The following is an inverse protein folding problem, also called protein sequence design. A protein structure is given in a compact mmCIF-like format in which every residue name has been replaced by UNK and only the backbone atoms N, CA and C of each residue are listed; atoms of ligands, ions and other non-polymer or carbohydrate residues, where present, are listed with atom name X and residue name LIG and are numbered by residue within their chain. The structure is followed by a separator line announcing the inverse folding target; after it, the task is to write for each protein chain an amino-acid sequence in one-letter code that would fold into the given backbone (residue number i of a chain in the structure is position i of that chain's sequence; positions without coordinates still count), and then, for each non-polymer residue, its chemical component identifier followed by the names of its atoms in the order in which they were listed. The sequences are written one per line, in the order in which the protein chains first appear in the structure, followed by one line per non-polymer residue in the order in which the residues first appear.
data_IF_563741871583
#
_entry.id   IF_563741871583
#
_cell.length_a   1.000
_cell.length_b   1.000
_cell.length_c   1.000
_cell.angle_alpha   90.00
_cell.angle_beta   90.00
_cell.angle_gamma   90.00
#
_symmetry.space_group_name_H-M   'P 1'
#
loop_
_entity.id
_entity.type
_entity.pdbx_description
1 polymer ?
#
# COMPACT_ATOMS: atom_id res chain seq x y z
N UNK A 1 -53.56 32.05 -21.19
CA UNK A 1 -52.84 30.61 -21.23
C UNK A 1 -51.52 30.81 -20.61
N UNK A 2 -51.11 31.65 -19.67
CA UNK A 2 -50.16 31.98 -18.77
C UNK A 2 -50.98 30.80 -17.16
N UNK A 3 -51.18 30.60 -16.79
CA UNK A 3 -51.82 29.70 -15.88
C UNK A 3 -52.42 28.39 -15.53
N UNK A 4 -51.98 28.18 -16.80
CA UNK A 4 -52.43 26.43 -17.24
C UNK A 4 -51.01 25.62 -17.53
N UNK A 5 -49.46 26.10 -17.21
CA UNK A 5 -48.70 26.08 -17.36
C UNK A 5 -47.99 25.75 -16.35
N UNK A 6 -48.60 26.57 -15.07
CA UNK A 6 -48.13 27.05 -13.95
C UNK A 6 -49.01 25.41 -12.68
N UNK A 7 -50.01 24.97 -13.59
CA UNK A 7 -50.77 23.79 -13.20
C UNK A 7 -50.03 22.25 -13.16
N UNK A 8 -49.76 22.64 -14.57
CA UNK A 8 -49.13 21.41 -15.02
C UNK A 8 -48.02 20.87 -14.40
N UNK A 9 -46.90 22.25 -14.21
CA UNK A 9 -45.31 22.02 -13.96
C UNK A 9 -45.60 21.76 -12.04
N UNK A 10 -46.66 22.18 -11.13
CA UNK A 10 -46.57 21.76 -10.08
C UNK A 10 -47.11 20.01 -9.63
N UNK A 11 -47.84 19.68 -11.10
CA UNK A 11 -48.13 18.48 -10.43
C UNK A 11 -47.10 17.42 -10.74
N UNK A 12 -46.34 17.50 -12.15
CA UNK A 12 -45.31 16.93 -12.21
C UNK A 12 -44.19 16.82 -10.89
N UNK A 13 -43.92 18.14 -10.51
CA UNK A 13 -42.73 18.14 -9.62
C UNK A 13 -43.66 17.16 -8.45
N UNK A 14 -44.86 17.31 -7.85
CA UNK A 14 -45.40 16.60 -6.57
C UNK A 14 -44.95 15.28 -7.12
N UNK A 15 -45.47 14.43 -8.75
CA UNK A 15 -45.42 13.07 -9.10
C UNK A 15 -44.01 12.87 -8.26
N UNK A 16 -42.93 13.65 -9.11
CA UNK A 16 -41.87 13.44 -8.60
C UNK A 16 -41.14 12.72 -6.97
N UNK A 17 -41.49 13.90 -6.75
CA UNK A 17 -41.80 13.76 -5.04
C UNK A 17 -42.25 12.68 -4.45
N UNK A 18 -43.72 12.53 -4.62
CA UNK A 18 -44.19 11.08 -4.30
C UNK A 18 -43.47 9.71 -4.79
N UNK A 19 -43.11 9.78 -6.02
CA UNK A 19 -42.63 8.99 -6.65
C UNK A 19 -41.11 7.88 -5.91
N UNK A 20 -40.25 9.26 -5.50
CA UNK A 20 -39.12 9.07 -4.60
C UNK A 20 -39.22 8.89 -3.02
N UNK A 21 -40.28 9.58 -2.39
CA UNK A 21 -40.96 8.65 -0.97
C UNK A 21 -41.24 7.53 -1.21
N UNK A 22 -42.22 7.12 -2.43
CA UNK A 22 -42.53 6.03 -2.23
C UNK A 22 -42.00 4.57 -2.92
N UNK A 23 -40.80 4.52 -3.46
CA UNK A 23 -39.44 4.09 -3.83
C UNK A 23 -39.09 4.03 -2.66
N UNK A 24 -38.57 5.03 -1.84
CA UNK A 24 -37.64 4.58 -0.18
C UNK A 24 -38.55 4.39 0.55
N UNK A 25 -39.90 4.11 1.01
CA UNK A 25 -40.76 2.87 1.67
C UNK A 25 -40.85 1.82 1.61
N UNK A 26 -40.59 0.90 0.56
CA UNK A 26 -41.10 -0.43 0.22
C UNK A 26 -40.28 -1.49 0.13
N UNK A 27 -38.40 -1.17 0.95
CA UNK A 27 -37.45 -1.45 1.08
C UNK A 27 -37.64 -1.85 2.49
N UNK A 28 -38.23 -2.58 3.34
CA UNK A 28 -38.13 -3.80 4.32
C UNK A 28 -37.69 -4.97 3.94
N UNK A 29 -36.44 -5.35 4.45
CA UNK A 29 -35.95 -6.58 5.06
C UNK A 29 -35.81 -7.52 4.17
N UNK A 30 -34.85 -7.91 3.55
CA UNK A 30 -33.61 -8.91 3.36
C UNK A 30 -32.34 -9.07 3.73
N UNK A 31 -31.89 -9.31 4.47
CA UNK A 31 -30.04 -9.49 4.88
C UNK A 31 -28.80 -8.49 4.22
N UNK A 32 -28.26 -8.48 4.83
CA UNK A 32 -26.79 -7.02 5.17
C UNK A 32 -26.33 -7.71 4.06
N UNK A 33 -26.36 -7.43 2.63
CA UNK A 33 -25.93 -7.25 1.51
C UNK A 33 -25.22 -6.05 1.83
N UNK A 34 -23.81 -6.00 2.50
CA UNK A 34 -22.94 -5.05 2.47
C UNK A 34 -22.99 -3.96 1.25
N UNK A 35 -22.82 -2.86 1.66
CA UNK A 35 -22.55 -1.96 1.07
C UNK A 35 -20.91 -1.81 -0.07
N UNK A 36 -21.16 -1.61 -1.06
CA UNK A 36 -20.13 -1.49 -1.74
C UNK A 36 -19.10 -1.11 -1.55
N UNK A 37 -17.55 -1.96 -1.42
CA UNK A 37 -17.01 -0.83 -0.57
C UNK A 37 -15.97 -0.30 -1.82
N UNK A 38 -15.72 0.69 -1.83
CA UNK A 38 -15.27 1.30 -3.09
C UNK A 38 -13.50 1.76 -2.41
N UNK A 39 -12.78 1.54 -2.98
CA UNK A 39 -11.37 2.22 -2.45
C UNK A 39 -10.57 3.15 -3.53
N UNK A 40 -11.34 4.13 -2.28
CA UNK A 40 -11.20 5.44 -2.63
C UNK A 40 -10.29 6.35 -1.63
N UNK A 41 -9.41 7.65 -2.21
CA UNK A 41 -8.77 8.54 -1.18
C UNK A 41 -9.88 9.36 -0.31
N UNK A 42 -9.66 9.25 0.56
CA UNK A 42 -10.36 10.42 1.34
C UNK A 42 -10.10 11.18 1.22
N UNK A 43 -11.05 12.31 -0.10
CA UNK A 43 -11.20 13.50 -0.42
C UNK A 43 -11.66 13.97 0.56
N UNK A 44 -10.62 14.90 1.38
CA UNK A 44 -11.06 16.08 2.03
C UNK A 44 -11.52 17.25 0.85
N UNK A 45 -12.47 18.00 0.54
CA UNK A 45 -12.72 18.27 -0.53
C UNK A 45 -11.88 19.45 -0.41
N UNK A 46 -10.67 19.64 -1.22
CA UNK A 46 -10.35 21.04 -1.66
C UNK A 46 -9.53 20.80 -2.67
N UNK A 47 -9.47 21.04 -4.06
CA UNK A 47 -8.66 21.42 -5.17
C UNK A 47 -8.21 20.28 -5.64
N UNK A 48 -8.27 19.64 -7.16
CA UNK A 48 -7.79 18.82 -7.74
C UNK A 48 -5.97 18.55 -7.94
N UNK A 49 -5.48 17.76 -7.19
CA UNK A 49 -4.11 17.29 -7.03
C UNK A 49 -3.30 17.26 -8.68
N UNK A 50 -3.79 17.32 -9.74
CA UNK A 50 -4.24 16.66 -10.58
C UNK A 50 -2.49 17.15 -11.43
N UNK A 51 -1.66 17.87 -11.02
CA UNK A 51 -0.37 18.58 -12.12
C UNK A 51 0.71 19.00 -11.34
N UNK A 52 1.43 18.13 -10.26
CA UNK A 52 2.34 17.12 -9.96
C UNK A 52 2.42 15.32 -10.90
N UNK A 53 3.38 15.42 -11.56
CA UNK A 53 3.81 14.46 -11.84
C UNK A 53 3.94 13.55 -10.73
N UNK A 54 3.42 12.28 -10.19
CA UNK A 54 4.04 11.22 -9.20
C UNK A 54 4.66 10.55 -9.92
N UNK A 55 6.18 11.30 -9.79
CA UNK A 55 7.56 10.50 -9.79
C UNK A 55 7.79 9.46 -8.88
N UNK A 56 7.08 8.27 -8.43
CA UNK A 56 7.88 7.24 -7.72
C UNK A 56 9.22 7.42 -7.92
N UNK A 57 10.20 7.35 -7.80
CA UNK A 57 11.19 7.31 -7.41
C UNK A 57 11.32 5.74 -8.64
N UNK A 58 12.06 5.78 -9.75
CA UNK A 58 12.11 5.41 -10.63
C UNK A 58 13.90 4.28 -10.19
N UNK A 59 14.11 3.34 -11.07
CA UNK A 59 15.66 2.91 -10.65
C UNK A 59 16.31 4.02 -10.65
N UNK A 60 17.16 4.22 -9.41
CA UNK A 60 18.10 5.31 -9.20
C UNK A 60 19.54 5.56 -11.02
N UNK A 61 18.57 6.67 -11.46
CA UNK A 61 19.84 6.59 -12.47
C UNK A 61 21.18 7.11 -12.22
N UNK A 62 22.02 6.18 -12.43
CA UNK A 62 23.38 6.82 -12.08
C UNK A 62 23.99 6.38 -10.57
N UNK A 63 24.28 5.25 -10.43
CA UNK A 63 25.80 4.60 -9.08
C UNK A 63 26.63 3.63 -9.94
N UNK A 64 27.56 4.09 -10.43
CA UNK A 64 28.32 3.05 -10.34
C UNK A 64 29.40 2.70 -9.19
N UNK A 65 28.55 2.33 -8.40
CA UNK A 65 29.41 1.34 -7.09
C UNK A 65 29.09 -0.06 -7.51
N UNK A 66 29.71 -0.77 -7.71
CA UNK A 66 29.91 -2.28 -7.88
C UNK A 66 29.72 -2.92 -6.86
N UNK A 67 28.64 -3.13 -6.31
CA UNK A 67 28.55 -3.99 -5.24
C UNK A 67 29.40 -5.16 -5.37
N UNK A 68 30.05 -5.73 -4.46
CA UNK A 68 30.81 -6.55 -4.32
C UNK A 68 30.21 -7.13 -3.16
N UNK A 69 29.05 -7.69 -3.14
CA UNK A 69 27.91 -8.77 -3.00
C UNK A 69 28.07 -10.12 -3.13
N UNK A 70 28.23 -10.81 -2.29
CA UNK A 70 28.62 -12.02 -2.13
C UNK A 70 27.05 -12.74 -2.64
N UNK A 71 26.79 -12.71 -3.82
CA UNK A 71 25.33 -13.83 -4.20
C UNK A 71 25.01 -14.68 -2.82
N UNK A 72 24.31 -14.23 -1.86
CA UNK A 72 23.50 -15.47 -1.40
C UNK A 72 22.74 -16.95 -2.55
N UNK A 73 22.96 -17.99 -1.68
CA UNK A 73 22.34 -18.89 -2.55
C UNK A 73 21.13 -19.13 -2.67
N UNK A 74 20.19 -19.02 -3.80
CA UNK A 74 19.15 -19.34 -3.78
C UNK A 74 18.86 -20.68 -2.79
N UNK A 75 17.51 -20.00 -1.73
CA UNK A 75 17.12 -21.31 -1.13
C UNK A 75 16.73 -21.27 0.99
N UNK A 76 17.80 -20.33 1.10
CA UNK A 76 17.71 -20.10 2.71
C UNK A 76 16.96 -18.88 2.60
N UNK A 77 15.73 -18.52 2.81
CA UNK A 77 14.83 -17.35 3.44
C UNK A 77 15.47 -17.75 4.55
N UNK A 78 15.88 -16.09 5.45
CA UNK A 78 15.78 -16.15 7.06
C UNK A 78 14.13 -16.52 7.68
N UNK A 79 14.24 -16.74 8.26
CA UNK A 79 12.81 -16.90 9.26
C UNK A 79 12.12 -16.34 9.31
N UNK A 80 10.98 -16.30 10.05
CA UNK A 80 10.25 -15.30 10.72
C UNK A 80 10.85 -14.82 11.83
N UNK A 81 10.58 -13.42 12.12
CA UNK A 81 11.29 -12.63 13.43
C UNK A 81 9.89 -12.66 14.53
N UNK A 82 9.03 -13.26 14.25
CA UNK A 82 7.64 -12.77 14.94
C UNK A 82 7.54 -14.38 15.37
N UNK A 83 7.52 -14.63 16.87
CA UNK A 83 6.96 -15.83 17.69
C UNK A 83 5.80 -16.06 17.11
N UNK A 84 5.84 -17.53 16.88
CA UNK A 84 4.36 -18.05 16.57
C UNK A 84 3.79 -18.71 17.87
N UNK A 85 3.89 -17.79 18.78
CA UNK A 85 2.86 -18.23 19.81
C UNK A 85 1.24 -18.24 19.49
N UNK A 86 0.28 -18.75 20.26
CA UNK A 86 -0.70 -18.89 20.58
C UNK A 86 -0.88 -17.98 22.25
N UNK A 87 -1.69 -17.18 21.83
CA UNK A 87 -2.29 -16.47 23.37
C UNK A 87 -3.28 -17.39 23.88
N UNK A 88 -3.48 -17.55 25.01
CA UNK A 88 -4.17 -17.87 26.14
C UNK A 88 -5.65 -16.34 26.41
N UNK A 89 -6.77 -16.69 26.40
CA UNK A 89 -8.00 -15.67 26.77
C UNK A 89 -7.16 -14.43 28.11
N UNK A 90 -7.32 -13.44 27.59
CA UNK A 90 -6.83 -12.39 28.32
C UNK A 90 -5.50 -12.18 28.46
N UNK A 91 -4.51 -12.87 27.81
CA UNK A 91 -3.01 -12.88 27.35
C UNK A 91 -3.12 -11.15 26.38
N UNK A 92 -2.14 -10.37 26.26
CA UNK A 92 -1.94 -9.16 25.62
C UNK A 92 -0.99 -9.75 24.61
N UNK A 93 -1.48 -9.54 23.24
CA UNK A 93 -0.94 -9.55 21.92
C UNK A 93 0.14 -8.66 21.86
N UNK A 94 1.19 -9.40 21.14
CA UNK A 94 2.83 -8.47 20.85
C UNK A 94 2.10 -7.20 19.82
N UNK A 95 3.15 -6.14 19.93
CA UNK A 95 2.97 -5.18 19.20
C UNK A 95 3.23 -5.96 17.89
N UNK A 96 3.00 -5.56 16.74
CA UNK A 96 3.38 -5.49 15.38
C UNK A 96 3.65 -4.15 14.77
N UNK A 97 4.66 -4.02 13.99
CA UNK A 97 5.18 -2.60 13.18
C UNK A 97 5.00 -3.46 11.56
N UNK A 98 4.01 -2.95 10.69
CA UNK A 98 4.79 -3.27 9.59
C UNK A 98 5.20 -1.83 8.92
N UNK A 99 6.30 -1.73 8.45
CA UNK A 99 6.73 -0.82 7.94
C UNK A 99 6.52 -1.38 5.91
N UNK A 100 5.88 -0.61 5.04
CA UNK A 100 5.69 -0.95 3.50
C UNK A 100 6.10 0.13 2.65
N UNK A 101 6.47 0.17 1.32
CA UNK A 101 7.19 0.70 0.74
C UNK A 101 6.39 0.59 -1.47
N UNK A 102 5.78 1.51 -1.29
CA UNK A 102 5.14 1.56 -2.42
C UNK A 102 5.90 2.14 -3.84
N UNK A 103 5.85 1.09 -4.83
CA UNK A 103 7.00 1.53 -6.11
C UNK A 103 8.13 0.58 -5.80
N UNK A 104 8.79 0.85 -4.50
CA UNK A 104 10.35 -0.03 -4.44
C UNK A 104 11.17 -0.65 -5.42
N UNK A 105 11.68 0.46 -6.31
CA UNK A 105 12.07 0.27 -7.72
C UNK A 105 14.08 0.69 -7.17
N UNK A 106 13.93 1.46 -5.95
CA UNK A 106 15.04 2.51 -5.53
C UNK A 106 16.32 1.21 -5.30
N UNK A 107 17.31 1.34 -6.05
CA UNK A 107 18.38 0.80 -5.07
C UNK A 107 18.85 1.38 -3.95
N UNK A 108 19.57 2.33 -3.74
CA UNK A 108 19.74 3.05 -2.99
C UNK A 108 19.21 2.94 -1.64
N UNK A 109 17.54 3.34 -1.57
CA UNK A 109 16.41 2.78 -0.80
C UNK A 109 16.70 1.63 -0.15
N UNK A 110 16.37 0.47 -1.04
CA UNK A 110 16.92 -0.71 -0.47
C UNK A 110 17.91 -1.12 0.29
N UNK A 111 18.79 -0.86 -0.13
CA UNK A 111 20.41 -0.64 0.89
C UNK A 111 20.15 0.08 2.03
N UNK A 112 19.98 0.79 2.03
CA UNK A 112 19.41 2.11 3.20
C UNK A 112 19.02 1.06 4.04
N UNK A 113 17.77 0.15 3.75
CA UNK A 113 16.42 -0.11 4.62
C UNK A 113 16.89 -1.32 5.26
N UNK A 114 17.67 -2.32 4.14
CA UNK A 114 18.14 -3.54 4.40
C UNK A 114 19.35 -3.33 5.72
N UNK A 115 20.45 -2.21 5.42
CA UNK A 115 21.26 -2.15 6.58
C UNK A 115 20.52 -1.49 7.98
N UNK A 116 19.55 -0.45 7.57
CA UNK A 116 18.87 -0.56 9.07
C UNK A 116 17.98 -1.23 9.90
N UNK A 117 17.70 -2.49 8.68
CA UNK A 117 16.75 -3.54 9.49
C UNK A 117 17.72 -5.10 10.48
N UNK A 118 18.62 -4.88 9.72
CA UNK A 118 19.66 -6.22 10.16
C UNK A 118 19.97 -6.22 11.38
N UNK A 119 20.44 -4.93 12.45
CA UNK A 119 20.69 -4.78 13.82
C UNK A 119 19.91 -5.47 14.63
N UNK A 120 18.33 -5.23 14.29
CA UNK A 120 17.26 -5.31 14.78
C UNK A 120 16.52 -6.76 14.40
N UNK A 121 17.38 -6.97 13.68
CA UNK A 121 16.31 -8.32 13.02
C UNK A 121 15.03 -8.12 12.75
N UNK A 122 14.99 -6.49 11.99
CA UNK A 122 13.27 -6.13 11.57
C UNK A 122 12.92 -7.02 10.16
N UNK A 123 11.93 -6.71 9.80
CA UNK A 123 11.20 -6.89 8.56
C UNK A 123 10.75 -5.55 7.75
N UNK A 124 10.30 -5.53 6.87
CA UNK A 124 10.04 -4.49 5.77
C UNK A 124 8.98 -5.14 4.27
N UNK A 125 7.96 -4.36 3.74
CA UNK A 125 7.70 -4.97 2.36
C UNK A 125 8.15 -3.67 1.48
N UNK A 126 8.39 -4.74 0.67
CA UNK A 126 8.43 -3.35 -1.14
C UNK A 126 7.44 -4.19 -1.51
N UNK A 127 6.42 -3.69 -1.95
CA UNK A 127 5.34 -2.90 -3.20
C UNK A 127 6.22 -3.22 -4.41
N UNK A 128 6.30 -4.23 -5.13
CA UNK A 128 7.05 -4.00 -6.70
C UNK A 128 6.13 -3.46 -7.44
N UNK A 129 6.62 -2.69 -8.48
CA UNK A 129 6.01 -1.77 -9.66
C UNK A 129 6.63 -3.11 -10.52
N UNK A 130 5.41 -3.57 -11.22
CA UNK A 130 6.13 -4.55 -11.96
C UNK A 130 6.83 -4.28 -13.26
N UNK A 131 7.02 -2.99 -13.94
CA UNK A 131 7.24 -1.76 -15.18
C UNK A 131 8.76 -1.67 -14.75
N UNK A 132 8.99 -1.76 -12.95
CA UNK A 132 11.01 -1.97 -12.63
C UNK A 132 11.48 -2.89 -13.64
N UNK A 133 10.85 -4.26 -13.50
CA UNK A 133 11.48 -5.20 -14.71
C UNK A 133 11.70 -5.50 -16.00
N UNK A 134 11.11 -4.01 -16.64
CA UNK A 134 10.93 -3.94 -18.00
C UNK A 134 11.91 -2.93 -18.52
N UNK A 135 12.78 -2.80 -19.62
CA UNK A 135 13.82 -1.88 -19.80
C UNK A 135 12.97 -0.84 -20.57
N UNK A 136 13.69 0.42 -20.51
CA UNK A 136 12.96 1.60 -21.74
C UNK A 136 12.77 1.18 -22.61
N UNK A 137 13.46 0.60 -23.52
CA UNK A 137 13.50 -0.07 -25.07
C UNK A 137 12.59 -1.04 -25.12
N UNK A 138 11.98 -1.37 -23.92
CA UNK A 138 11.12 -2.37 -24.09
C UNK A 138 9.72 -2.48 -24.09
N UNK A 139 9.31 -0.70 -23.11
CA UNK A 139 8.27 -0.14 -22.72
C UNK A 139 6.59 -0.71 -23.48
N UNK A 140 7.19 -0.87 -24.46
CA UNK A 140 5.80 -1.32 -25.79
C UNK A 140 5.25 -2.26 -25.46
N UNK A 141 6.14 -2.96 -25.21
CA UNK A 141 5.44 -4.72 -23.79
C UNK A 141 4.21 -4.91 -23.03
N UNK A 142 4.27 -3.38 -22.21
CA UNK A 142 3.20 -3.25 -21.44
C UNK A 142 2.17 -2.10 -22.48
N UNK A 143 0.90 -2.53 -21.72
CA UNK A 143 -0.78 -1.90 -22.35
C UNK A 143 -1.37 -1.54 -21.32
N UNK A 144 -1.15 -1.07 -20.21
CA UNK A 144 -2.23 -0.26 -19.27
C UNK A 144 -3.69 -0.52 -19.53
N UNK A 145 -4.87 -1.20 -18.87
CA UNK A 145 -6.42 -1.02 -19.22
C UNK A 145 -6.54 0.56 -19.87
N UNK A 146 -6.88 0.04 -20.97
CA UNK A 146 -7.18 1.70 -21.75
C UNK A 146 -6.51 2.44 -22.69
N UNK A 147 -5.42 1.96 -22.28
CA UNK A 147 -3.97 3.20 -22.60
C UNK A 147 -3.18 2.66 -23.52
N UNK A 148 -2.64 3.46 -24.39
CA UNK A 148 -1.50 2.84 -25.63
C UNK A 148 -0.26 1.94 -25.06
N UNK A 149 0.02 1.44 -25.53
CA UNK A 149 1.53 0.78 -25.23
C UNK A 149 2.49 1.09 -24.90
N UNK A 150 3.32 0.79 -24.07
CA UNK A 150 4.43 1.60 -23.78
C UNK A 150 4.32 3.34 -22.71
N UNK A 151 2.77 3.45 -22.65
CA UNK A 151 2.25 4.07 -21.51
C UNK A 151 2.48 4.08 -19.97
N UNK A 152 2.34 4.76 -18.98
CA UNK A 152 2.68 4.90 -17.72
C UNK A 152 2.62 6.38 -17.16
N UNK A 153 2.45 6.13 -15.92
CA UNK A 153 2.72 7.14 -15.02
C UNK A 153 3.62 7.24 -14.17
N UNK A 154 4.52 6.29 -14.44
CA UNK A 154 5.48 5.88 -13.63
C UNK A 154 6.85 5.78 -14.80
N UNK A 155 7.55 5.55 -14.27
CA UNK A 155 9.02 5.01 -14.87
C UNK A 155 9.19 3.93 -15.60
N UNK A 156 9.87 3.32 -15.61
CA UNK A 156 10.41 1.39 -16.23
C UNK A 156 11.56 1.56 -15.69
N UNK A 157 11.79 0.64 -16.24
CA UNK A 157 13.16 -0.24 -15.51
C UNK A 157 14.65 0.75 -16.06
N UNK A 158 14.49 0.93 -16.47
CA UNK A 158 15.98 1.67 -17.14
C UNK A 158 16.26 1.13 -17.49
N UNK A 159 17.65 0.70 -17.87
CA UNK A 159 18.57 0.04 -19.07
C UNK A 159 18.53 -1.34 -17.97
N UNK A 160 19.28 -2.49 -19.02
CA UNK A 160 19.65 -3.92 -18.47
C UNK A 160 19.79 -3.82 -17.32
N UNK A 161 21.30 -2.64 -17.02
CA UNK A 161 21.91 -2.80 -15.93
C UNK A 161 21.01 -2.51 -14.76
N UNK A 162 20.62 -1.74 -14.85
CA UNK A 162 19.08 -0.98 -13.62
C UNK A 162 18.58 -1.88 -13.30
N UNK A 163 17.86 -2.79 -14.15
CA UNK A 163 16.80 -4.28 -13.84
C UNK A 163 17.90 -4.96 -13.19
N UNK A 164 19.03 -5.35 -13.73
CA UNK A 164 19.54 -6.32 -13.04
C UNK A 164 20.40 -6.20 -11.39
N UNK A 165 20.92 -4.32 -11.16
CA UNK A 165 20.80 -4.33 -10.00
C UNK A 165 19.66 -4.33 -9.22
N UNK A 166 18.21 -3.93 -9.44
CA UNK A 166 17.16 -4.23 -8.84
C UNK A 166 16.68 -5.65 -8.42
N UNK A 167 17.24 -6.89 -9.45
CA UNK A 167 17.17 -7.96 -9.22
C UNK A 167 17.91 -8.40 -8.02
N UNK A 168 18.69 -8.02 -7.77
CA UNK A 168 19.81 -8.17 -6.82
C UNK A 168 19.44 -7.81 -5.67
N UNK A 169 18.92 -6.35 -5.45
CA UNK A 169 18.46 -5.99 -4.50
C UNK A 169 17.20 -6.76 -3.97
N UNK A 170 16.23 -7.16 -4.72
CA UNK A 170 15.22 -8.09 -4.64
C UNK A 170 15.32 -9.32 -3.99
N UNK A 171 16.15 -9.90 -4.55
CA UNK A 171 16.85 -11.94 -3.86
C UNK A 171 17.25 -11.44 -2.64
N UNK A 172 17.94 -10.33 -2.10
CA UNK A 172 18.86 -10.04 -1.26
C UNK A 172 17.65 -9.61 0.16
N UNK A 173 16.52 -8.84 -0.16
CA UNK A 173 15.78 -8.37 0.60
C UNK A 173 14.86 -9.65 0.89
N UNK A 174 14.60 -10.68 0.00
CA UNK A 174 13.85 -11.62 0.04
C UNK A 174 14.65 -12.72 1.05
N UNK A 175 15.68 -12.91 0.33
CA UNK A 175 16.55 -13.57 1.55
C UNK A 175 17.01 -13.02 3.17
N UNK A 176 16.73 -12.60 2.99
CA UNK A 176 17.05 -11.21 4.67
C UNK A 176 15.81 -11.74 5.39
N UNK A 177 14.28 -12.31 4.74
CA UNK A 177 13.29 -12.45 5.20
C UNK A 177 12.32 -11.45 5.18
N UNK A 178 12.42 -10.10 4.04
CA UNK A 178 11.47 -9.40 3.96
C UNK A 178 10.48 -9.40 3.01
N UNK A 179 9.52 -9.04 3.09
CA UNK A 179 8.12 -9.69 1.38
C UNK A 179 8.40 -8.74 0.44
N UNK A 180 8.32 -9.06 -0.57
CA UNK A 180 7.83 -8.64 -1.58
C UNK A 180 6.99 -8.59 -1.94
N UNK A 181 5.36 -7.61 -2.45
CA UNK A 181 4.50 -7.60 -2.95
C UNK A 181 4.36 -6.85 -4.26
N UNK A 182 3.01 -6.87 -4.49
CA UNK A 182 2.37 -6.45 -5.80
C UNK A 182 1.81 -4.84 -5.44
N UNK A 183 2.92 -3.61 -6.29
CA UNK A 183 2.09 -2.67 -6.82
C UNK A 183 1.71 -2.12 -8.20
N UNK A 184 1.26 -3.47 -8.29
CA UNK A 184 1.13 -3.67 -10.30
C UNK A 184 1.93 -3.06 -11.24
N UNK A 185 1.21 -1.76 -11.95
CA UNK A 185 2.47 -1.61 -12.89
C UNK A 185 2.24 0.06 -13.43
N UNK A 186 1.14 0.25 -14.27
CA UNK A 186 1.16 1.28 -14.62
C UNK A 186 0.89 2.96 -14.17
N UNK A 187 0.46 3.09 -13.16
CA UNK A 187 0.24 3.87 -11.88
C UNK A 187 -0.79 4.54 -12.64
N UNK A 188 -1.88 4.51 -12.78
CA UNK A 188 -3.43 5.07 -13.72
C UNK A 188 -4.02 5.56 -12.46
N UNK A 189 -3.67 6.78 -12.01
CA UNK A 189 -4.55 7.51 -10.65
C UNK A 189 -5.78 7.87 -11.24
N UNK A 190 -6.90 8.57 -10.66
CA UNK A 190 -7.90 9.68 -11.25
C UNK A 190 -6.67 11.01 -11.30
N UNK A 191 -7.41 11.20 -13.35
CA UNK A 191 -6.87 12.35 -13.80
C UNK A 191 -5.87 11.73 -15.23
N UNK A 192 -5.64 10.34 -14.77
CA UNK A 192 -4.42 9.56 -16.29
C UNK A 192 -5.72 8.93 -16.28
N UNK A 193 -6.77 8.70 -16.69
CA UNK A 193 -8.01 8.02 -17.41
C UNK A 193 -7.57 7.38 -18.42
N UNK A 194 -8.20 6.17 -18.71
CA UNK A 194 -9.30 5.10 -16.92
C UNK A 194 -8.36 4.96 -16.49
N UNK A 195 -8.46 5.30 -14.94
CA UNK A 195 -7.99 4.72 -13.67
C UNK A 195 -8.41 3.32 -13.24
N UNK A 196 -7.99 2.98 -11.95
CA UNK A 196 -7.71 2.31 -10.77
C UNK A 196 -9.55 2.31 -10.66
N UNK A 197 -9.85 3.87 -10.45
CA UNK A 197 -11.15 4.01 -10.22
C UNK A 197 -12.52 3.52 -10.99
N UNK A 198 -12.01 3.03 -12.49
CA UNK A 198 -12.81 2.74 -13.49
C UNK A 198 -12.52 1.47 -14.22
N UNK A 199 -11.59 0.39 -13.61
CA UNK A 199 -11.03 -0.20 -14.03
C UNK A 199 -11.94 -1.58 -13.55
N UNK A 200 -12.38 -2.33 -14.71
CA UNK A 200 -13.07 -3.71 -14.22
C UNK A 200 -12.63 -4.81 -13.75
N UNK A 201 -12.69 -5.46 -13.61
CA UNK A 201 -12.39 -7.08 -13.25
C UNK A 201 -11.73 -7.68 -14.01
N UNK A 202 -12.05 -7.29 -15.35
CA UNK A 202 -11.38 -7.89 -16.37
C UNK A 202 -9.59 -7.08 -16.45
N UNK A 203 -10.06 -5.85 -16.47
CA UNK A 203 -8.90 -4.69 -16.53
C UNK A 203 -7.72 -5.11 -15.01
N UNK A 204 -8.11 -5.33 -13.92
CA UNK A 204 -7.74 -5.49 -12.79
C UNK A 204 -6.69 -7.07 -13.21
N UNK A 205 -7.42 -7.95 -13.85
CA UNK A 205 -6.89 -9.06 -14.13
C UNK A 205 -5.91 -8.95 -15.00
N UNK A 206 -5.94 -8.41 -16.16
CA UNK A 206 -5.29 -8.06 -17.26
C UNK A 206 -3.35 -7.13 -15.98
N UNK A 207 -3.95 -6.42 -15.48
CA UNK A 207 -2.83 -5.61 -14.98
C UNK A 207 -2.05 -6.46 -14.10
N UNK A 208 -2.86 -7.82 -13.36
CA UNK A 208 -2.03 -8.34 -12.72
C UNK A 208 -1.14 -9.41 -13.40
N UNK A 209 -2.10 -9.99 -14.78
CA UNK A 209 -1.46 -11.01 -15.09
C UNK A 209 0.12 -10.24 -15.95
N UNK A 210 -0.24 -8.80 -16.28
CA UNK A 210 1.45 -8.35 -16.66
C UNK A 210 2.01 -8.01 -15.56
N UNK A 211 2.18 -7.78 -14.21
CA UNK A 211 2.82 -7.92 -13.14
C UNK A 211 3.35 -9.07 -13.36
N UNK A 212 2.60 -10.27 -13.40
CA UNK A 212 3.23 -11.71 -12.95
C UNK A 212 4.05 -12.01 -14.24
N UNK A 213 3.37 -11.29 -15.03
CA UNK A 213 5.12 -11.71 -16.48
C UNK A 213 5.63 -11.10 -16.41
N UNK A 214 5.66 -9.81 -16.14
CA UNK A 214 6.70 -9.33 -15.92
C UNK A 214 7.98 -10.04 -15.33
N UNK A 215 7.34 -10.16 -14.05
CA UNK A 215 7.68 -10.98 -12.54
C UNK A 215 8.57 -12.12 -13.05
N UNK A 216 7.76 -12.76 -13.71
CA UNK A 216 8.24 -14.76 -13.99
C UNK A 216 8.85 -14.55 -14.99
N UNK A 217 8.73 -13.81 -16.48
CA UNK A 217 9.67 -13.90 -17.65
C UNK A 217 9.98 -12.43 -17.78
N UNK A 218 10.56 -11.75 -17.22
CA UNK A 218 11.85 -10.81 -17.02
C UNK A 218 12.69 -10.77 -18.21
N UNK A 219 13.16 -12.00 -18.22
CA UNK A 219 14.42 -11.97 -19.54
C UNK A 219 13.60 -12.01 -20.57
N UNK A 220 12.48 -13.03 -21.05
CA UNK A 220 11.89 -13.01 -22.32
C UNK A 220 11.27 -11.32 -22.96
N UNK A 221 10.90 -10.57 -21.56
CA UNK A 221 10.62 -9.08 -22.12
C UNK A 221 11.73 -8.27 -21.87
N UNK A 222 13.20 -8.62 -21.85
CA UNK A 222 14.25 -7.79 -22.01
C UNK A 222 14.97 -8.90 -23.33
N UNK A 223 14.46 -9.44 -24.03
CA UNK A 223 15.64 -9.81 -24.99
C UNK A 223 16.77 -9.28 -25.18
N UNK A 224 18.00 -9.87 -25.25
CA UNK A 224 19.52 -10.23 -25.28
C UNK A 224 20.25 -9.31 -24.04
N UNK A 225 19.59 -9.15 -23.02
CA UNK A 225 20.09 -8.89 -21.84
C UNK A 225 20.69 -10.18 -20.42
N UNK A 226 21.58 -9.87 -20.36
CA UNK A 226 22.10 -10.74 -19.66
C UNK A 226 21.58 -10.61 -18.13
N UNK A 227 20.65 -10.71 -17.58
CA UNK A 227 20.18 -10.65 -16.30
C UNK A 227 20.56 -11.83 -15.12
N UNK A 228 20.74 -11.23 -14.07
CA UNK A 228 20.94 -12.61 -12.86
C UNK A 228 19.61 -13.28 -12.46
N UNK A 229 19.26 -14.83 -11.97
CA UNK A 229 18.56 -15.19 -11.68
C UNK A 229 17.35 -14.31 -10.30
N UNK A 230 16.31 -13.98 -10.52
CA UNK A 230 15.07 -13.40 -9.91
C UNK A 230 15.01 -14.93 -8.69
N UNK A 231 15.36 -15.01 -7.80
CA UNK A 231 15.03 -15.64 -6.75
C UNK A 231 13.92 -16.05 -5.92
N UNK A 232 13.37 -14.80 -5.79
CA UNK A 232 12.44 -14.50 -5.19
C UNK A 232 10.86 -15.54 -6.05
N UNK A 233 10.50 -16.20 -4.98
CA UNK A 233 9.25 -17.08 -5.89
C UNK A 233 8.54 -16.56 -6.39
N UNK A 234 7.43 -16.40 -7.54
CA UNK A 234 6.21 -15.63 -7.74
C UNK A 234 4.91 -16.06 -6.49
N UNK A 235 4.85 -17.19 -6.13
CA UNK A 235 4.18 -17.95 -5.19
C UNK A 235 4.14 -17.08 -3.78
N UNK A 236 5.38 -16.70 -3.76
CA UNK A 236 5.75 -15.82 -2.28
C UNK A 236 4.88 -14.18 -2.18
N UNK A 237 4.87 -13.76 -3.80
CA UNK A 237 3.91 -12.56 -3.65
C UNK A 237 2.40 -12.80 -3.24
N UNK A 238 2.39 -12.62 -1.79
CA UNK A 238 0.75 -12.47 -1.03
C UNK A 238 -0.18 -11.85 -1.42
N UNK A 239 0.33 -10.72 -1.98
CA UNK A 239 -0.83 -9.47 -2.12
C UNK A 239 0.09 -8.02 -2.01
N UNK A 240 -0.54 -6.71 -1.37
CA UNK A 240 -0.33 -5.70 -2.20
C UNK A 240 -0.60 -4.32 -1.83
N UNK A 241 -0.54 -3.24 -2.44
CA UNK A 241 -1.66 -1.83 -2.56
C UNK A 241 -1.60 -1.53 -4.02
N UNK A 242 -2.98 -1.28 -4.01
CA UNK A 242 -3.27 -0.63 -5.76
C UNK A 242 -2.89 0.45 -5.45
N UNK A 243 -2.50 1.02 -6.33
CA UNK A 243 -2.13 2.58 -7.03
C UNK A 243 -2.61 4.06 -6.23
N UNK A 244 -2.36 4.78 -5.56
CA UNK A 244 -3.31 5.38 -5.05
C UNK A 244 -4.01 5.54 -4.60
N UNK A 245 -4.28 4.09 -3.57
CA UNK A 245 -5.40 3.70 -2.88
C UNK A 245 -6.66 3.43 -3.89
N UNK A 246 -7.08 3.82 -5.08
CA UNK A 246 -7.61 3.58 -5.88
C UNK A 246 -7.96 2.23 -6.44
N UNK A 247 -9.36 1.88 -6.87
CA UNK A 247 -9.91 0.38 -7.20
C UNK A 247 -12.02 0.50 -6.56
N UNK A 248 -12.44 -0.41 -6.95
CA UNK A 248 -13.87 -0.81 -6.73
C UNK A 248 -13.34 -2.27 -6.27
N UNK A 249 -13.57 -2.40 -4.85
CA UNK A 249 -13.50 -3.70 -4.28
C UNK A 249 -13.86 -5.01 -4.92
N UNK A 250 -14.97 -4.45 -5.64
CA UNK A 250 -16.23 -5.96 -5.86
C UNK A 250 -15.38 -6.19 -7.70
N UNK A 251 -14.74 -5.03 -8.10
CA UNK A 251 -13.76 -5.10 -9.14
C UNK A 251 -12.92 -5.73 -9.17
N UNK A 252 -12.11 -5.30 -8.63
CA UNK A 252 -11.07 -6.31 -7.94
C UNK A 252 -10.41 -7.11 -7.10
N UNK A 253 -11.50 -7.38 -6.68
CA UNK A 253 -11.65 -9.01 -6.20
C UNK A 253 -11.59 -10.47 -6.50
N UNK A 254 -11.97 -10.52 -8.05
CA UNK A 254 -11.59 -11.22 -8.42
C UNK A 254 -10.40 -11.59 -9.27
N UNK A 255 -9.80 -10.34 -9.49
CA UNK A 255 -8.93 -10.72 -10.31
C UNK A 255 -8.04 -10.92 -8.85
N UNK A 256 -7.49 -10.27 -7.29
CA UNK A 256 -6.89 -11.14 -6.30
C UNK A 256 -7.03 -12.23 -6.22
N UNK A 257 -8.14 -12.84 -6.21
CA UNK A 257 -8.51 -14.24 -5.63
C UNK A 257 -7.86 -15.39 -6.93
N UNK A 258 -8.35 -14.81 -8.37
CA UNK A 258 -7.43 -15.37 -9.77
C UNK A 258 -5.87 -15.95 -9.39
N UNK A 259 -5.32 -15.21 -8.73
CA UNK A 259 -3.57 -14.75 -8.90
C UNK A 259 -3.17 -15.23 -7.00
N UNK A 260 -3.96 -15.86 -6.26
CA UNK A 260 -3.93 -16.25 -5.08
C UNK A 260 -3.32 -15.22 -4.21
N UNK A 261 -3.74 -14.19 -4.40
CA UNK A 261 -3.24 -13.43 -3.31
C UNK A 261 -4.19 -12.85 -2.05
N UNK A 262 -3.64 -12.88 -0.64
CA UNK A 262 -4.47 -13.55 0.48
C UNK A 262 -4.79 -12.14 1.29
N UNK A 263 -3.82 -11.29 0.81
CA UNK A 263 -4.00 -9.48 1.68
C UNK A 263 -4.46 -8.50 0.68
N UNK A 264 -5.02 -7.67 0.90
CA UNK A 264 -5.15 -5.77 0.62
C UNK A 264 -4.65 -5.31 1.67
N UNK A 265 -3.83 -3.88 1.55
CA UNK A 265 -3.72 -2.85 1.89
C UNK A 265 -3.42 -1.81 1.03
N UNK A 266 -5.22 -1.70 0.89
CA UNK A 266 -5.46 -0.11 -0.19
C UNK A 266 -6.60 0.16 0.35
N UNK A 267 -7.20 -0.14 1.40
CA UNK A 267 -8.60 0.30 1.29
C UNK A 267 -8.35 1.32 2.66
N UNK A 268 -8.97 2.42 2.75
CA UNK A 268 -8.66 2.83 3.79
C UNK A 268 -9.89 2.52 4.78
N UNK A 269 -9.18 3.13 6.47
CA UNK A 269 -9.53 2.90 7.23
C UNK A 269 -11.46 3.20 7.80
N UNK A 270 -12.25 2.28 8.09
CA UNK A 270 -13.68 2.72 7.79
C UNK A 270 -13.71 3.49 9.55
N UNK A 271 -13.22 3.79 10.46
CA UNK A 271 -13.01 4.89 11.11
C UNK A 271 -11.81 5.00 11.43
N UNK A 272 -11.79 6.26 12.18
CA UNK A 272 -10.48 7.05 12.23
C UNK A 272 -9.91 6.40 13.36
N UNK A 273 -8.46 6.32 13.40
CA UNK A 273 -7.44 5.72 14.15
C UNK A 273 -6.72 4.34 13.16
N UNK A 274 -5.95 3.33 14.04
CA UNK A 274 -5.21 1.90 13.81
C UNK A 274 -6.45 0.98 14.79
N UNK A 275 -6.98 0.08 13.78
CA UNK A 275 -7.99 -1.00 13.97
C UNK A 275 -6.71 -2.38 13.63
N UNK A 276 -7.12 -3.31 14.35
CA UNK A 276 -7.00 -4.79 13.85
C UNK A 276 -7.11 -5.13 12.00
N UNK A 277 -6.66 -6.00 11.53
CA UNK A 277 -7.09 -6.15 10.20
C UNK A 277 -8.41 -6.85 9.97
N UNK A 278 -9.16 -6.74 9.26
CA UNK A 278 -10.56 -7.66 9.19
C UNK A 278 -10.56 -8.82 7.64
N UNK A 279 -10.69 -10.10 7.52
CA UNK A 279 -11.39 -10.71 6.46
C UNK A 279 -12.50 -9.89 5.60
N UNK A 280 -12.34 -9.54 4.41
CA UNK A 280 -13.21 -8.64 3.91
C UNK A 280 -13.32 -10.02 2.38
N UNK A 281 -14.44 -10.93 2.28
CA UNK A 281 -14.31 -11.83 1.27
C UNK A 281 -13.37 -12.35 1.36
N UNK A 282 -12.52 -13.44 1.89
CA UNK A 282 -11.69 -13.92 2.74
C UNK A 282 -10.39 -13.79 2.40
N UNK A 283 -9.94 -12.48 2.19
CA UNK A 283 -8.72 -11.87 2.18
C UNK A 283 -8.77 -10.54 3.55
N UNK A 284 -7.15 -10.72 3.57
CA UNK A 284 -6.69 -10.10 5.10
C UNK A 284 -6.70 -8.49 4.09
N UNK A 285 -7.77 -7.74 4.86
CA UNK A 285 -7.49 -6.05 4.80
C UNK A 285 -6.75 -5.51 5.98
N UNK A 286 -5.49 -4.95 5.66
CA UNK A 286 -5.13 -4.14 6.38
C UNK A 286 -5.56 -2.83 5.92
N UNK A 287 -6.18 -2.43 7.09
CA UNK A 287 -6.55 -0.87 6.70
C UNK A 287 -5.73 -0.17 6.70
N UNK A 288 -5.55 0.74 5.78
CA UNK A 288 -4.75 2.52 5.58
C UNK A 288 -5.09 3.64 6.98
N UNK A 289 -4.59 3.63 7.86
CA UNK A 289 -4.76 3.84 8.85
C UNK A 289 -5.01 5.28 8.97
N UNK A 290 -6.49 5.85 9.29
CA UNK A 290 -6.60 7.68 9.09
C UNK A 290 -6.44 8.11 10.56
N UNK A 291 -5.40 8.73 10.87
CA UNK A 291 -4.53 9.06 12.46
C UNK A 291 -4.93 10.77 12.54
N UNK A 292 -4.88 11.30 13.64
CA UNK A 292 -4.67 12.44 14.02
C UNK A 292 -3.29 13.21 14.50
N UNK A 293 -2.57 13.58 13.77
CA UNK A 293 -1.40 14.12 14.06
C UNK A 293 -1.13 15.60 14.01
N UNK A 294 -0.79 15.86 15.78
CA UNK A 294 -0.90 17.13 16.06
C UNK A 294 0.12 18.21 15.04
N UNK A 295 1.22 17.81 15.10
CA UNK A 295 2.44 18.29 13.95
C UNK A 295 1.77 18.68 12.77
N UNK A 296 0.80 18.30 12.09
CA UNK A 296 -0.17 18.51 10.73
C UNK A 296 -1.22 19.16 11.06
N UNK A 297 -1.66 19.54 12.42
CA UNK A 297 -2.70 20.29 12.59
C UNK A 297 -3.89 19.35 12.09
N UNK A 298 -3.98 18.12 12.22
CA UNK A 298 -5.38 17.35 11.65
C UNK A 298 -5.52 15.86 11.61
N UNK A 299 -6.37 15.32 10.73
CA UNK A 299 -6.25 14.16 10.50
C UNK A 299 -5.20 13.72 9.28
N UNK A 300 -4.72 12.69 8.47
CA UNK A 300 -4.53 12.50 7.39
C UNK A 300 -4.31 10.74 7.50
N UNK A 301 -4.42 10.18 6.24
CA UNK A 301 -3.62 9.30 5.86
C UNK A 301 -2.54 8.87 6.06
N UNK A 302 -2.18 8.07 7.34
CA UNK A 302 -0.39 7.48 7.84
C UNK A 302 0.15 6.94 6.33
N UNK A 303 0.49 7.97 5.15
CA UNK A 303 1.26 7.55 3.69
C UNK A 303 2.24 8.98 3.69
N UNK A 304 3.00 8.95 3.45
CA UNK A 304 4.26 9.86 3.34
C UNK A 304 3.96 11.00 2.42
N UNK A 305 2.95 10.42 1.12
CA UNK A 305 2.45 11.33 0.26
C UNK A 305 1.20 12.60 0.83
N UNK A 306 0.74 11.62 1.48
CA UNK A 306 -0.88 12.23 2.41
C UNK A 306 -0.20 13.19 3.26
N UNK A 307 0.93 12.69 4.06
CA UNK A 307 1.36 13.62 5.26
C UNK A 307 1.97 14.87 4.50
N UNK A 308 3.12 14.77 3.49
CA UNK A 308 3.50 15.87 2.66
C UNK A 308 2.28 16.42 1.81
N UNK A 309 1.24 16.50 1.73
CA UNK A 309 0.26 17.02 1.07
C UNK A 309 -0.22 18.27 2.08
N UNK A 310 -0.67 17.34 3.32
CA UNK A 310 -1.16 17.76 4.55
C UNK A 310 -0.32 18.62 4.59
N UNK A 311 0.31 18.58 5.04
CA UNK A 311 2.19 19.80 5.40
C UNK A 311 1.78 20.81 4.60
N UNK A 312 2.44 20.86 3.07
CA UNK A 312 2.71 21.90 2.64
C UNK A 312 2.04 21.45 0.91
N UNK A 313 0.64 20.82 0.58
CA UNK A 313 0.36 20.35 -0.88
C UNK A 313 1.09 20.08 -1.70
N UNK A 314 2.13 18.95 -0.84
CA UNK A 314 3.53 18.20 -1.90
C UNK A 314 4.24 19.15 -3.00
N UNK A 315 4.24 20.24 -1.83
CA UNK A 315 5.73 21.48 -2.57
C UNK A 315 7.12 20.98 -1.99
N UNK A 316 7.91 20.32 -3.04
CA UNK A 316 9.27 20.49 -2.60
C UNK A 316 9.59 21.56 -2.36
N UNK A 317 10.03 21.69 -0.98
CA UNK A 317 10.52 22.59 0.07
C UNK A 317 11.60 22.08 0.83
N UNK A 318 12.57 21.61 0.46
CA UNK A 318 13.94 20.56 1.35
C UNK A 318 14.41 21.83 2.64
N UNK A 319 13.90 23.19 2.56
CA UNK A 319 14.43 23.71 4.02
C UNK A 319 13.43 23.16 4.88
N UNK A 320 12.61 23.13 4.84
CA UNK A 320 11.18 22.61 5.30
C UNK A 320 11.60 21.14 6.31
N UNK A 321 12.25 20.54 5.57
CA UNK A 321 12.67 18.86 6.09
C UNK A 321 12.98 18.65 7.13
N UNK A 322 13.73 19.71 7.95
CA UNK A 322 14.11 19.30 9.70
C UNK A 322 12.53 19.30 10.24
N UNK A 323 11.69 20.34 9.76
CA UNK A 323 10.87 20.37 10.30
C UNK A 323 9.63 19.24 10.87
N UNK A 324 9.47 18.55 9.08
CA UNK A 324 8.59 17.92 8.67
C UNK A 324 9.28 16.46 9.37
N UNK A 325 10.43 16.28 9.46
CA UNK A 325 10.88 14.83 9.64
C UNK A 325 10.48 14.69 11.55
N UNK A 326 10.70 15.97 11.93
CA UNK A 326 10.37 15.84 13.20
C UNK A 326 8.56 15.29 13.68
N UNK A 327 8.22 16.45 12.84
CA UNK A 327 6.36 15.60 13.12
C UNK A 327 6.39 14.60 12.28
N UNK A 328 6.47 13.98 11.48
CA UNK A 328 6.80 12.67 11.00
C UNK A 328 7.29 11.67 11.92
N UNK A 329 8.18 11.68 13.09
CA UNK A 329 8.68 11.17 14.03
C UNK A 329 7.78 11.04 15.17
N UNK A 330 7.60 12.02 15.47
CA UNK A 330 6.72 12.61 16.65
C UNK A 330 5.53 11.69 16.40
N UNK A 331 4.96 11.82 15.08
CA UNK A 331 3.59 11.42 14.83
C UNK A 331 3.80 9.70 14.98
N UNK A 332 4.73 8.92 14.48
CA UNK A 332 4.79 7.29 14.34
C UNK A 332 5.33 7.11 16.01
N UNK A 333 6.19 7.55 16.73
CA UNK A 333 6.18 7.60 18.20
C UNK A 333 4.95 7.70 19.33
N UNK A 334 3.96 8.29 18.83
CA UNK A 334 2.92 8.91 19.39
C UNK A 334 1.39 7.73 18.99
N UNK A 335 1.93 7.23 18.03
CA UNK A 335 0.55 6.14 17.38
C UNK A 335 1.57 4.97 17.70
N UNK A 336 2.76 4.75 18.00
CA UNK A 336 3.36 3.41 18.61
C UNK A 336 2.95 3.19 19.95
N UNK A 337 3.00 4.68 20.46
CA UNK A 337 2.87 4.53 22.38
C UNK A 337 1.42 4.34 22.39
N UNK A 338 0.36 4.74 21.72
CA UNK A 338 -1.05 4.55 22.24
C UNK A 338 -1.25 3.22 21.34
N UNK A 339 -1.02 2.33 20.66
CA UNK A 339 -1.16 0.98 19.89
C UNK A 339 -0.72 0.31 21.00
N UNK A 340 0.70 0.15 21.42
CA UNK A 340 1.18 -0.61 22.46
C UNK A 340 0.59 -0.34 23.85
N UNK A 341 0.08 0.76 23.98
CA UNK A 341 -0.67 0.61 25.26
C UNK A 341 -2.12 0.01 25.44
N UNK A 342 -2.61 0.58 24.15
CA UNK A 342 -3.96 0.28 23.77
C UNK A 342 -4.52 -1.18 23.56
N UNK A 343 -4.72 -1.41 21.62
CA UNK A 343 -5.62 -2.19 21.04
C UNK A 343 -4.71 -3.12 20.19
N UNK A 344 -3.09 -2.84 20.38
CA UNK A 344 -1.83 -3.71 19.98
C UNK A 344 -2.68 -4.16 18.85
N UNK A 345 -3.17 -3.29 17.82
CA UNK A 345 -3.47 -3.52 16.09
C UNK A 345 -2.09 -3.04 15.75
N UNK A 346 -1.56 -3.94 15.01
CA UNK A 346 -0.45 -3.19 13.72
C UNK A 346 -0.34 -2.08 13.31
N UNK A 347 0.67 -1.58 13.70
CA UNK A 347 0.94 -0.07 13.40
C UNK A 347 1.61 -0.41 12.03
N UNK A 348 0.67 0.55 10.93
CA UNK A 348 1.19 -0.10 9.66
C UNK A 348 1.32 1.42 8.84
N UNK A 349 2.82 1.60 8.58
CA UNK A 349 3.63 2.82 7.88
C UNK A 349 3.87 2.49 6.74
N UNK A 350 3.33 3.48 5.68
CA UNK A 350 3.28 3.40 4.52
C UNK A 350 4.10 4.47 3.92
N UNK A 351 4.42 3.73 3.17
CA UNK A 351 5.67 5.34 2.55
C UNK A 351 5.87 4.75 0.83
N UNK A 352 7.17 5.34 0.21
CA UNK A 352 7.30 5.21 -0.95
C UNK A 352 9.08 5.59 -0.78
N UNK A 353 9.87 4.72 -1.61
CA UNK A 353 11.77 4.81 -2.10
C UNK A 353 11.58 5.99 -2.51
N UNK A 354 11.33 7.12 -2.05
CA UNK A 354 11.92 8.56 -2.40
C UNK A 354 12.66 9.16 -1.26
N UNK A 355 13.41 10.42 -2.36
CA UNK A 355 13.60 11.83 -1.41
C UNK A 355 12.71 13.24 -0.91
N UNK A 356 11.40 12.88 -1.21
CA UNK A 356 10.98 14.20 -1.42
C UNK A 356 10.86 15.00 0.30
N UNK A 357 10.74 16.33 -0.61
CA UNK A 357 11.09 17.32 0.28
C UNK A 357 12.11 17.22 1.26
N UNK A 358 13.40 17.02 0.46
CA UNK A 358 14.50 16.27 1.53
C UNK A 358 15.05 15.52 2.32
N UNK A 359 13.90 14.15 1.82
CA UNK A 359 14.01 12.68 1.99
C UNK A 359 13.29 13.07 4.09
N UNK A 360 12.00 14.05 3.88
CA UNK A 360 11.49 14.17 5.02
C UNK A 360 10.83 12.67 5.41
N UNK A 361 10.63 12.06 5.02
CA UNK A 361 9.92 10.09 5.27
C UNK A 361 10.61 9.28 5.72
N UNK A 362 11.43 8.99 4.85
CA UNK A 362 12.16 7.45 4.85
C UNK A 362 13.44 8.30 5.69
N UNK A 363 14.31 9.09 6.00
CA UNK A 363 14.92 9.23 7.35
C UNK A 363 13.98 9.02 8.48
N UNK A 364 13.54 10.02 9.14
CA UNK A 364 12.87 9.88 10.00
C UNK A 364 12.19 7.95 10.21
N UNK A 365 11.86 7.59 9.33
CA UNK A 365 11.24 6.03 9.39
C UNK A 365 12.32 5.40 9.52
N UNK A 366 13.35 5.15 8.81
CA UNK A 366 15.01 4.58 9.10
C UNK A 366 14.67 4.46 10.78
N UNK A 367 15.08 5.73 11.36
CA UNK A 367 15.24 6.28 12.85
C UNK A 367 14.27 5.77 13.87
N UNK A 368 13.37 5.91 13.23
CA UNK A 368 11.68 4.90 13.96
C UNK A 368 12.19 3.08 14.09
N UNK A 369 12.42 2.51 13.14
CA UNK A 369 12.73 1.23 12.36
C UNK A 369 14.01 1.12 13.89
N UNK A 370 15.32 1.53 13.47
CA UNK A 370 16.01 1.85 14.94
C UNK A 370 15.77 1.79 16.24
N UNK A 371 15.07 2.48 16.83
CA UNK A 371 14.41 3.24 17.89
C UNK A 371 13.36 2.04 18.71
N UNK A 372 12.46 1.63 17.95
CA UNK A 372 11.26 0.32 18.17
C UNK A 372 11.44 -0.19 18.02
N UNK A 373 12.05 -1.42 16.68
CA UNK A 373 11.90 -2.44 16.41
C UNK A 373 12.83 -2.99 17.39
N UNK A 374 12.42 -4.35 17.98
CA UNK A 374 13.04 -4.80 18.72
C UNK A 374 12.94 -4.92 20.51
N UNK A 375 11.87 -3.79 20.55
CA UNK A 375 11.96 -3.57 21.65
C UNK A 375 10.92 -4.88 22.20
N UNK A 376 11.02 -4.78 23.75
CA UNK A 376 10.08 -5.58 24.33
C UNK A 376 8.59 -5.63 23.32
N UNK A 377 8.41 -7.32 23.42
CA UNK A 377 6.84 -7.14 22.99
C UNK A 377 6.58 -6.64 21.68
N UNK A 378 7.46 -6.03 20.65
CA UNK A 378 7.71 -5.13 19.45
C UNK A 378 8.26 -5.87 18.34
N UNK A 379 7.52 -6.28 17.29
CA UNK A 379 8.17 -7.04 16.27
C UNK A 379 7.82 -6.06 15.14
N UNK A 380 8.85 -5.55 14.18
CA UNK A 380 8.83 -5.10 12.68
C UNK A 380 8.71 -6.12 11.64
N UNK A 381 7.54 -6.26 11.34
CA UNK A 381 7.05 -8.08 10.98
C UNK A 381 6.79 -7.75 9.46
N UNK A 382 6.25 -8.60 8.38
CA UNK A 382 5.96 -8.70 7.23
C UNK A 382 4.63 -8.92 7.71
N UNK A 383 3.66 -8.73 6.45
CA UNK A 383 1.91 -8.50 6.53
C UNK A 383 2.11 -10.20 6.35
N UNK A 384 2.32 -10.81 5.66
CA UNK A 384 2.58 -12.48 5.50
C UNK A 384 3.03 -13.37 7.24
N UNK A 385 3.74 -12.97 7.89
CA UNK A 385 3.91 -13.12 9.42
C UNK A 385 3.00 -12.63 9.82
N UNK A 386 2.42 -11.37 9.92
CA UNK A 386 1.53 -10.77 11.03
C UNK A 386 -0.15 -11.68 10.55
N UNK A 387 -0.50 -12.16 9.32
CA UNK A 387 -1.45 -12.75 8.91
C UNK A 387 -0.78 -14.53 9.80
N UNK A 388 0.14 -15.31 9.20
CA UNK A 388 0.13 -16.78 10.00
C UNK A 388 0.30 -16.08 11.35
N UNK A 389 0.69 -15.26 11.99
CA UNK A 389 0.44 -15.00 13.49
C UNK A 389 -1.15 -15.24 14.03
N UNK A 390 -1.63 -14.06 12.87
CA UNK A 390 -3.09 -13.93 13.63
C UNK A 390 -4.18 -15.70 13.44
N UNK A 391 -3.51 -15.84 12.25
CA UNK A 391 -4.56 -17.19 11.85
C UNK A 391 -3.90 -18.04 12.83
N UNK A 392 -2.72 -18.58 13.69
CA UNK A 392 -2.45 -19.61 14.47
C UNK A 392 -3.14 -19.07 15.74
N UNK A 393 -3.93 -18.27 16.28
CA UNK A 393 -4.76 -17.95 17.25
C UNK A 393 -6.24 -18.55 16.98
N UNK A 394 -6.38 -19.00 18.38
CA UNK A 394 -7.95 -19.56 18.73
C UNK A 394 -8.72 -19.02 18.06
N UNK A 395 -10.16 -19.10 17.46
CA UNK A 395 -10.97 -18.19 16.41
C UNK A 395 -11.59 -16.93 17.50
N UNK A 396 -12.15 -17.16 18.66
CA UNK A 396 -12.24 -16.85 20.00
C UNK A 396 -11.51 -15.37 20.62
N UNK A 397 -9.95 -15.91 20.57
CA UNK A 397 -9.22 -15.08 20.70
C UNK A 397 -9.04 -13.62 19.82
N UNK A 398 -8.65 -14.27 18.57
CA UNK A 398 -8.46 -13.73 17.62
C UNK A 398 -9.75 -12.56 17.24
N UNK A 399 -11.14 -12.81 17.43
CA UNK A 399 -12.43 -12.29 17.45
C UNK A 399 -12.19 -11.17 18.12
N UNK A 400 -11.34 -10.96 19.62
CA UNK A 400 -11.47 -10.38 20.80
C UNK A 400 -10.38 -8.99 20.10
N UNK A 401 -9.42 -9.70 19.56
CA UNK A 401 -8.58 -8.61 18.72
C UNK A 401 -9.06 -7.85 17.71
N UNK A 402 -9.90 -8.16 16.78
CA UNK A 402 -10.41 -7.54 16.05
C UNK A 402 -11.48 -6.87 16.51
N UNK A 403 -12.23 -6.68 17.17
CA UNK A 403 -13.37 -6.11 18.23
C UNK A 403 -13.11 -4.98 19.28
N UNK A 404 -11.89 -4.92 19.25
CA UNK A 404 -10.64 -3.96 19.69
C UNK A 404 -10.94 -2.10 19.28
N UNK A 405 -11.53 -1.14 20.00
CA UNK A 405 -11.83 -0.06 19.36
C UNK A 405 -10.38 0.40 19.01
N UNK A 406 -10.63 1.27 17.81
CA UNK A 406 -9.08 1.96 17.21
C UNK A 406 -8.50 2.92 18.16
N UNK A 407 -7.15 3.19 18.27
CA UNK A 407 -6.70 3.99 18.47
C UNK A 407 -5.48 5.50 17.94
N UNK A 408 -5.55 5.86 18.09
CA UNK A 408 -4.88 7.38 17.49
C UNK A 408 -5.51 8.26 16.36
N UNK A 409 -7.27 8.05 17.18
CA UNK A 409 -8.15 8.87 16.25
C UNK A 409 -8.06 10.61 16.59
N UNK A 410 -7.03 10.86 17.27
CA UNK A 410 -7.53 11.97 18.67
C UNK A 410 -8.30 12.07 19.35
N UNK A 411 -8.79 13.47 19.57
CA UNK A 411 -9.67 13.59 20.89
C UNK A 411 -10.85 14.35 20.04
#
# INVERSE_FOLDING_TARGET
MRARYLLIGLVVVLAVVTGVLVYRGTRADTTPSGSPVTITPLSTAAADPQTAPFAEAGPDGSSTAAATGTAVPAGDRVASNVPMTKLSPGDTAPQFIIVSFDGAGSHTKWQEFLAAAAPTNSRFNGFLTGLYLLADENKNRYTGPGHAPGKSSVGFGGTTDEIATLIGDLNQAYAAGHEIGTHYNGHFCSGAEPSGNRWSAADWSTELDQFFGFFTNYRGNNPGADLPDLTVPADSVNGGRTQCLEGVWEELLPAWKAHGLTYDSSINAPAKGIVWPQKVDDIWEFYMPYIYSPGLGGSVILMDYNMWFKFNQGQDQPETAPELRGIVYDTYTSLYDQTYHGNRAPLLIANHFNNWNGNSFNEPTLRFMQDYCGKPDTYCATYSDVIAWMELQDPAVLQQLLDQPPVGAGA
#
